data_IF_940268506755
#
_entry.id   IF_940268506755
#
_cell.length_a   1.000
_cell.length_b   1.000
_cell.length_c   1.000
_cell.angle_alpha   90.00
_cell.angle_beta   90.00
_cell.angle_gamma   90.00
#
_symmetry.space_group_name_H-M   'P 1'
#
loop_
_entity.id
_entity.type
_entity.pdbx_description
1 polymer ?
#
# COMPACT_ATOMS: atom_id res chain seq x y z
N UNK A 1 -14.49 17.04 40.34
CA UNK A 1 -13.82 17.51 38.99
C UNK A 1 -12.82 16.53 38.47
N UNK A 2 -13.25 16.15 37.22
CA UNK A 2 -12.91 14.73 36.71
C UNK A 2 -12.04 15.32 35.68
N UNK A 3 -10.67 14.80 35.80
CA UNK A 3 -9.55 15.11 35.24
C UNK A 3 -9.79 15.02 33.66
N UNK A 4 -10.26 15.46 32.75
CA UNK A 4 -9.75 15.09 31.01
C UNK A 4 -8.46 14.94 31.01
N UNK A 5 -8.11 13.72 31.42
CA UNK A 5 -6.97 13.15 29.85
C UNK A 5 -7.14 13.08 28.33
N UNK A 6 -6.29 14.34 27.86
CA UNK A 6 -6.71 15.16 26.67
C UNK A 6 -5.69 13.70 25.99
N UNK A 7 -6.47 12.69 25.01
CA UNK A 7 -6.04 11.69 24.67
C UNK A 7 -5.23 12.39 23.47
N UNK A 8 -3.89 11.95 23.71
CA UNK A 8 -2.59 11.81 22.84
C UNK A 8 -2.84 12.21 21.64
N UNK A 9 -2.94 12.97 21.07
CA UNK A 9 -2.94 12.38 19.11
C UNK A 9 -1.78 11.29 19.02
N UNK A 10 -1.96 10.11 18.40
CA UNK A 10 -0.77 9.00 17.81
C UNK A 10 0.02 10.21 16.27
N UNK A 11 1.14 9.97 16.50
CA UNK A 11 2.07 10.62 15.80
C UNK A 11 2.07 9.33 14.32
N UNK A 12 0.96 9.77 13.22
CA UNK A 12 1.19 9.32 12.25
C UNK A 12 2.14 9.33 11.26
N UNK A 13 3.06 8.56 11.32
CA UNK A 13 4.53 8.64 10.36
C UNK A 13 3.80 8.76 8.63
N UNK A 14 4.02 9.62 7.70
CA UNK A 14 3.46 9.67 6.19
C UNK A 14 4.97 9.70 5.46
N UNK A 15 5.04 8.60 4.34
CA UNK A 15 5.71 8.31 3.38
C UNK A 15 5.39 8.95 2.26
N UNK A 16 6.19 9.72 1.59
CA UNK A 16 5.86 10.17 -0.37
C UNK A 16 6.38 9.39 -0.85
N UNK A 17 5.37 8.96 -2.15
CA UNK A 17 6.11 8.19 -3.23
C UNK A 17 5.27 8.61 -4.22
N UNK A 18 6.53 9.04 -5.41
CA UNK A 18 6.66 9.72 -6.28
C UNK A 18 6.82 9.08 -7.85
N UNK A 19 5.94 8.99 -8.44
CA UNK A 19 5.98 8.31 -10.15
C UNK A 19 5.94 9.43 -11.06
N UNK A 20 6.46 8.63 -12.19
CA UNK A 20 6.07 9.86 -13.53
C UNK A 20 4.82 9.12 -14.11
N UNK A 21 3.52 9.73 -14.64
CA UNK A 21 2.92 8.82 -15.70
C UNK A 21 3.35 9.55 -17.10
N UNK A 22 2.56 8.91 -18.23
CA UNK A 22 2.93 9.27 -19.29
C UNK A 22 1.68 10.51 -19.57
N UNK A 23 2.22 11.08 -20.23
CA UNK A 23 0.92 12.23 -20.73
C UNK A 23 -0.57 11.81 -21.02
N UNK A 24 -0.60 10.61 -21.49
CA UNK A 24 -1.78 9.83 -22.32
C UNK A 24 -2.54 9.49 -20.66
N UNK A 25 -1.49 8.52 -19.82
CA UNK A 25 -2.27 8.33 -18.46
C UNK A 25 -2.89 9.57 -17.55
N UNK A 26 -2.20 10.46 -17.62
CA UNK A 26 -2.43 11.49 -16.68
C UNK A 26 -3.49 12.24 -16.96
N UNK A 27 -3.70 12.13 -18.48
CA UNK A 27 -5.22 12.96 -19.33
C UNK A 27 -5.97 12.37 -18.94
N UNK A 28 -5.86 10.43 -19.02
CA UNK A 28 -7.10 9.76 -18.85
C UNK A 28 -7.38 9.89 -17.18
N UNK A 29 -6.42 9.61 -15.98
CA UNK A 29 -6.69 9.71 -14.79
C UNK A 29 -7.38 11.31 -14.92
N UNK A 30 -7.20 12.34 -15.09
CA UNK A 30 -7.89 13.41 -15.01
C UNK A 30 -9.37 13.40 -15.44
N UNK A 31 -9.58 12.86 -16.52
CA UNK A 31 -11.14 12.75 -17.08
C UNK A 31 -11.85 11.92 -16.36
N UNK A 32 -11.09 10.60 -15.79
CA UNK A 32 -11.72 10.07 -14.59
C UNK A 32 -12.31 10.44 -13.25
N UNK A 33 -11.38 11.15 -12.86
CA UNK A 33 -11.54 11.88 -11.68
C UNK A 33 -12.33 12.53 -11.76
N UNK A 34 -12.61 13.71 -12.82
CA UNK A 34 -13.91 14.29 -12.71
C UNK A 34 -14.77 13.71 -13.64
N UNK A 35 -15.05 13.04 -13.97
CA UNK A 35 -16.36 12.18 -14.44
C UNK A 35 -16.79 11.28 -13.19
N UNK A 36 -16.11 10.78 -12.06
CA UNK A 36 -16.52 10.21 -10.24
C UNK A 36 -16.41 11.42 -9.37
N UNK A 37 -15.73 12.72 -9.95
CA UNK A 37 -16.21 13.53 -8.49
C UNK A 37 -15.32 13.24 -7.69
N UNK A 38 -14.20 12.19 -7.93
CA UNK A 38 -13.00 11.71 -6.81
C UNK A 38 -11.88 12.50 -7.31
N UNK A 39 -10.61 12.46 -6.30
CA UNK A 39 -8.79 12.86 -6.47
C UNK A 39 -8.44 11.82 -7.17
N UNK A 40 -7.33 11.55 -7.92
CA UNK A 40 -6.38 11.24 -8.48
C UNK A 40 -5.74 10.28 -6.94
N UNK A 41 -5.56 11.24 -6.11
CA UNK A 41 -5.22 10.07 -4.37
C UNK A 41 -6.39 9.46 -3.88
N UNK A 42 -7.05 9.67 -3.93
CA UNK A 42 -8.46 8.89 -3.42
C UNK A 42 -8.65 7.88 -4.36
N UNK A 43 -8.65 8.18 -5.68
CA UNK A 43 -8.92 6.70 -6.72
C UNK A 43 -7.42 5.74 -6.14
N UNK A 44 -6.08 6.48 -6.51
CA UNK A 44 -4.71 5.53 -6.33
C UNK A 44 -4.88 4.59 -4.61
N UNK A 45 -5.41 5.27 -3.46
CA UNK A 45 -5.48 4.77 -2.47
C UNK A 45 -6.95 3.81 -2.13
N UNK A 46 -7.90 3.98 -3.10
CA UNK A 46 -9.01 3.09 -3.33
C UNK A 46 -8.28 1.78 -3.97
N UNK A 47 -7.61 1.67 -5.03
CA UNK A 47 -7.36 0.22 -5.75
C UNK A 47 -6.00 -0.24 -5.29
N UNK A 48 -5.08 0.32 -4.16
CA UNK A 48 -3.78 -0.16 -3.64
C UNK A 48 -4.34 -0.72 -2.33
N UNK A 49 -5.52 -0.13 -1.58
CA UNK A 49 -6.23 -0.62 -0.61
C UNK A 49 -5.71 -2.26 -0.53
N UNK A 50 -6.27 -3.14 -1.42
CA UNK A 50 -6.56 -4.17 -0.71
C UNK A 50 -5.14 -5.11 -0.83
N UNK A 51 -4.24 -4.61 -1.40
CA UNK A 51 -2.76 -4.95 -1.55
C UNK A 51 -1.87 -4.65 0.01
N UNK A 52 -2.33 -3.46 0.83
CA UNK A 52 -1.78 -2.66 1.69
C UNK A 52 -2.48 -3.37 3.02
N UNK A 53 -3.71 -3.68 3.22
CA UNK A 53 -4.26 -3.93 4.43
C UNK A 53 -4.17 -5.54 4.64
N UNK A 54 -3.82 -6.32 3.72
CA UNK A 54 -3.33 -7.62 3.29
C UNK A 54 -1.82 -7.82 4.35
N UNK A 55 -1.21 -6.96 4.27
CA UNK A 55 -0.06 -7.20 4.41
C UNK A 55 0.73 -5.69 5.84
N UNK A 56 -0.28 -5.44 6.19
CA UNK A 56 -0.15 -3.97 6.87
C UNK A 56 0.82 -4.09 8.30
N UNK A 57 0.30 -5.84 9.23
CA UNK A 57 1.50 -6.22 10.32
C UNK A 57 2.49 -6.55 9.71
N UNK A 58 1.80 -8.08 9.05
CA UNK A 58 3.53 -9.18 8.37
C UNK A 58 2.87 -9.33 7.26
N UNK A 59 4.21 -10.30 6.29
CA UNK A 59 3.44 -10.72 5.21
C UNK A 59 3.31 -12.12 5.64
N UNK A 60 2.36 -12.60 4.55
CA UNK A 60 2.06 -14.44 5.12
C UNK A 60 2.88 -15.05 4.92
N UNK A 61 3.78 -16.19 5.60
CA UNK A 61 4.62 -16.86 5.92
C UNK A 61 4.44 -17.93 5.13
N UNK A 62 3.32 -18.49 4.25
CA UNK A 62 3.27 -18.93 2.97
C UNK A 62 3.98 -18.20 2.06
N UNK A 63 3.99 -17.02 2.01
CA UNK A 63 4.44 -16.82 0.54
C UNK A 63 6.53 -16.44 0.52
N UNK A 64 6.62 -16.39 1.82
CA UNK A 64 7.95 -16.74 2.16
C UNK A 64 8.82 -18.25 1.86
N UNK A 65 8.28 -19.40 1.60
CA UNK A 65 7.79 -20.94 0.86
C UNK A 65 8.06 -20.55 -0.94
N UNK A 66 9.05 -20.40 -0.61
CA UNK A 66 9.31 -20.64 -2.32
C UNK A 66 9.88 -21.90 -2.92
N UNK A 67 9.04 -22.32 -3.87
CA UNK A 67 9.04 -23.70 -3.75
C UNK A 67 10.69 -24.51 -4.05
N UNK A 68 11.57 -23.80 -4.32
CA UNK A 68 13.07 -24.76 -4.44
C UNK A 68 13.89 -24.38 -3.81
N UNK A 69 13.79 -23.71 -2.41
CA UNK A 69 14.39 -23.49 -0.73
C UNK A 69 14.77 -24.81 -0.69
N UNK A 70 14.13 -26.09 -0.85
CA UNK A 70 14.74 -26.96 -0.62
C UNK A 70 16.39 -28.31 -1.39
N UNK A 71 15.68 -27.76 -3.23
CA UNK A 71 17.10 -27.84 -3.86
C UNK A 71 18.00 -27.21 -3.48
N UNK A 72 18.50 -26.72 -2.37
CA UNK A 72 19.55 -25.92 -1.96
C UNK A 72 20.76 -27.01 -0.71
N UNK A 73 19.85 -28.28 -0.58
CA UNK A 73 20.25 -29.18 -0.16
C UNK A 73 21.01 -30.33 -0.96
N UNK A 74 20.22 -30.68 -2.00
CA UNK A 74 20.85 -31.55 -3.10
C UNK A 74 22.18 -31.56 -3.59
N UNK A 75 22.59 -30.04 -3.62
CA UNK A 75 23.68 -30.20 -4.47
C UNK A 75 24.81 -30.49 -3.80
N UNK A 76 24.82 -30.97 -2.50
CA UNK A 76 25.93 -30.88 -1.34
C UNK A 76 26.05 -32.59 -1.05
N UNK A 77 25.47 -33.23 -2.03
CA UNK A 77 25.76 -35.02 -1.65
C UNK A 77 26.22 -35.89 -2.75
#
# INVERSE_FOLDING_TARGET
MGQNKKRKRRNYKYHAITFKLSAGQYRSLRNYCKARRTTPIKLIKKNIERFITAYEYEVPQDLYLTENQLDLFDQTL
#
